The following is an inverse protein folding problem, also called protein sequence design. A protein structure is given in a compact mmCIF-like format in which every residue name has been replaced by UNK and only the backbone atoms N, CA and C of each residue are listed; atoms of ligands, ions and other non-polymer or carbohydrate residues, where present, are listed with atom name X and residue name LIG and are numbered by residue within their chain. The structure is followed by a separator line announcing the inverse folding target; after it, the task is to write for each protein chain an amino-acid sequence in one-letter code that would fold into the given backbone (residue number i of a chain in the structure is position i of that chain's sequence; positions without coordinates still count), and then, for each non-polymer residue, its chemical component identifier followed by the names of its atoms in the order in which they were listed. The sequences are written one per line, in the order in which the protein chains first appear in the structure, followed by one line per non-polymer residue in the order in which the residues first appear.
data_IF_762178171391
#
_entry.id   IF_762178171391
#
_cell.length_a   1.000
_cell.length_b   1.000
_cell.length_c   1.000
_cell.angle_alpha   90.00
_cell.angle_beta   90.00
_cell.angle_gamma   90.00
#
_symmetry.space_group_name_H-M   'P 1'
#
loop_
_entity.id
_entity.type
_entity.pdbx_description
1 polymer ?
#
# COMPACT_ATOMS: atom_id res chain seq x y z
N UNK A 1 10.78 9.22 10.65
CA UNK A 1 9.52 8.82 10.20
C UNK A 1 9.07 8.43 9.38
N UNK A 2 8.95 7.06 8.47
CA UNK A 2 8.07 6.78 6.93
C UNK A 2 6.57 7.48 7.22
N UNK A 3 6.24 7.98 6.56
CA UNK A 3 5.00 7.95 6.17
C UNK A 3 4.09 7.96 4.93
N UNK A 4 3.20 6.65 4.83
CA UNK A 4 3.12 5.69 4.07
C UNK A 4 1.51 6.58 3.74
N UNK A 5 1.20 6.90 2.97
CA UNK A 5 -0.59 8.18 2.51
C UNK A 5 -1.23 7.25 1.50
N UNK A 6 -2.21 7.21 2.01
CA UNK A 6 -3.31 6.19 1.19
C UNK A 6 -3.94 7.21 0.30
N UNK A 7 -4.18 7.59 -1.12
CA UNK A 7 -4.92 8.54 -1.76
C UNK A 7 -5.93 7.49 -2.01
N UNK A 8 -7.06 7.71 -2.23
CA UNK A 8 -8.53 7.07 -2.49
C UNK A 8 -9.35 8.43 -3.36
N UNK A 9 -10.00 7.65 -4.23
CA UNK A 9 -10.95 8.77 -5.03
C UNK A 9 -12.00 7.74 -4.98
N UNK A 10 -13.63 9.01 -3.86
CA UNK A 10 -14.33 8.87 -3.98
C UNK A 10 -15.39 9.65 -5.19
N UNK A 11 -16.56 9.08 -5.50
CA UNK A 11 -17.34 10.00 -6.25
C UNK A 11 -18.62 9.86 -5.02
N UNK A 12 -18.68 11.18 -4.91
CA UNK A 12 -19.73 12.06 -4.06
C UNK A 12 -20.82 12.65 -5.37
N UNK A 13 -21.98 12.67 -5.44
CA UNK A 13 -22.99 12.81 -5.93
C UNK A 13 -22.04 13.23 -7.61
N UNK A 14 -21.94 14.45 -8.30
CA UNK A 14 -21.11 14.55 -9.27
C UNK A 14 -19.90 14.74 -9.18
N UNK A 15 -19.28 14.91 -8.13
CA UNK A 15 -18.26 15.47 -7.92
C UNK A 15 -17.27 14.19 -7.48
N UNK A 16 -15.77 14.15 -7.84
CA UNK A 16 -14.70 13.30 -7.43
C UNK A 16 -13.81 14.08 -6.26
N UNK A 17 -13.94 13.04 -5.02
CA UNK A 17 -13.12 13.60 -4.39
C UNK A 17 -11.90 12.79 -4.09
N UNK A 18 -10.86 13.22 -3.53
CA UNK A 18 -9.38 12.65 -3.53
C UNK A 18 -9.31 12.55 -1.82
N UNK A 19 -9.30 11.39 -1.50
CA UNK A 19 -9.15 11.61 0.13
C UNK A 19 -7.55 11.05 0.29
N UNK A 20 -6.88 11.56 1.54
CA UNK A 20 -5.54 11.16 1.54
C UNK A 20 -5.39 10.89 3.25
N UNK A 21 -4.78 9.82 3.39
CA UNK A 21 -4.82 9.33 5.06
C UNK A 21 -3.26 8.70 5.00
N UNK A 22 -3.12 8.88 6.31
CA UNK A 22 -1.66 7.46 7.00
C UNK A 22 -2.22 6.43 7.04
N UNK A 23 -1.50 5.56 6.36
CA UNK A 23 -2.13 4.04 6.34
C UNK A 23 -0.81 3.32 7.44
N UNK A 24 -1.13 2.51 8.23
CA UNK A 24 -0.57 1.23 8.89
C UNK A 24 -0.33 -0.12 8.33
N UNK A 25 1.16 -0.86 7.91
CA UNK A 25 1.45 -2.31 7.61
C UNK A 25 0.82 -3.23 7.17
N UNK A 26 -0.51 -3.08 8.03
CA UNK A 26 -1.83 -4.41 7.20
C UNK A 26 -2.39 -3.45 6.32
N UNK A 27 -2.82 -2.34 6.71
CA UNK A 27 -3.98 -1.64 5.05
C UNK A 27 -2.68 -1.63 4.54
N UNK A 28 -1.52 -1.17 4.29
CA UNK A 28 -0.57 -1.14 3.11
C UNK A 28 -0.52 -3.00 2.38
N UNK A 29 -0.43 -3.94 3.18
CA UNK A 29 -0.93 -5.16 2.63
C UNK A 29 -1.89 -5.46 1.67
N UNK A 30 -3.16 -5.10 2.28
CA UNK A 30 -4.71 -5.32 1.57
C UNK A 30 -4.35 -4.06 0.14
N UNK A 31 -3.98 -2.74 0.03
CA UNK A 31 -3.42 -1.50 -0.78
C UNK A 31 -3.48 -2.56 -1.97
N UNK A 32 -1.33 -3.01 -1.36
CA UNK A 32 -1.15 -3.49 -2.12
C UNK A 32 -1.25 -4.81 -3.21
N UNK A 33 -2.28 -5.89 -2.33
CA UNK A 33 -2.85 -7.21 -2.83
C UNK A 33 -4.08 -6.48 -3.65
N UNK A 34 -4.62 -5.39 -3.95
CA UNK A 34 -6.07 -5.10 -4.18
C UNK A 34 -5.37 -4.21 -5.79
N UNK A 35 -3.83 -3.79 -5.48
CA UNK A 35 -3.28 -3.29 -6.89
C UNK A 35 -3.06 -4.34 -7.90
N UNK A 36 -2.41 -5.67 -7.36
CA UNK A 36 -1.50 -6.88 -8.14
C UNK A 36 -2.77 -7.36 -8.17
N UNK A 37 -3.44 -7.95 -7.69
CA UNK A 37 -4.85 -8.97 -7.81
C UNK A 37 -6.02 -8.12 -8.28
N UNK A 38 -6.29 -6.72 -8.51
CA UNK A 38 -7.64 -6.13 -9.01
C UNK A 38 -8.74 -6.48 -8.15
N UNK A 39 -9.50 -7.02 -8.67
CA UNK A 39 -11.05 -7.47 -8.44
C UNK A 39 -10.80 -8.55 -7.71
N UNK A 40 -9.92 -9.63 -7.67
CA UNK A 40 -9.58 -10.90 -7.29
C UNK A 40 -8.61 -11.08 -6.09
N UNK A 41 -9.15 -10.67 -5.05
CA UNK A 41 -7.99 -10.72 -3.90
C UNK A 41 -8.21 -12.26 -3.02
N UNK A 42 -6.60 -12.80 -3.57
CA UNK A 42 -6.73 -13.91 -2.73
C UNK A 42 -5.59 -14.24 -1.77
N UNK A 43 -5.71 -14.95 -0.97
CA UNK A 43 -4.24 -15.13 0.14
C UNK A 43 -2.78 -15.16 -0.55
N UNK A 44 -2.75 -15.94 -2.04
CA UNK A 44 -1.50 -15.24 -2.72
C UNK A 44 -0.99 -13.99 -2.75
N UNK A 45 -2.18 -13.07 -3.59
CA UNK A 45 -1.79 -11.27 -3.48
C UNK A 45 -1.61 -11.16 -2.04
N UNK A 46 -2.28 -11.68 -1.35
CA UNK A 46 -1.37 -10.97 0.32
C UNK A 46 -0.30 -11.66 0.55
N UNK A 47 -0.37 -12.78 0.15
CA UNK A 47 1.74 -13.28 0.72
C UNK A 47 2.50 -12.70 -0.13
N UNK A 48 1.91 -12.08 -1.14
CA UNK A 48 3.07 -11.55 -2.81
C UNK A 48 3.00 -10.08 -1.83
N UNK A 49 2.11 -9.07 -1.79
CA UNK A 49 2.25 -8.10 -0.97
C UNK A 49 2.92 -7.53 0.13
N UNK A 50 2.70 -8.59 0.92
CA UNK A 50 3.39 -8.99 2.02
C UNK A 50 5.50 -8.94 1.92
N UNK A 51 5.56 -9.80 0.79
CA UNK A 51 6.96 -10.22 0.60
C UNK A 51 7.28 -9.07 0.16
N UNK A 52 6.75 -8.30 -1.24
CA UNK A 52 7.68 -6.96 -1.43
C UNK A 52 7.45 -6.01 -0.56
N UNK A 53 6.80 -5.64 0.44
CA UNK A 53 6.96 -4.84 1.42
C UNK A 53 8.67 -5.45 2.36
N UNK A 54 8.35 -6.57 2.91
CA UNK A 54 9.32 -6.90 3.54
C UNK A 54 10.25 -6.85 2.49
N UNK A 55 11.08 -7.17 0.98
CA UNK A 55 11.42 -6.82 0.35
C UNK A 55 12.18 -5.25 0.36
N UNK A 56 11.20 -4.39 0.03
CA UNK A 56 11.64 -2.92 0.67
C UNK A 56 11.73 -2.16 1.62
N UNK A 57 11.50 -3.23 2.54
CA UNK A 57 12.13 -3.11 4.43
C UNK A 57 13.65 -3.69 3.96
N UNK A 58 13.66 -4.30 3.77
CA UNK A 58 14.89 -5.06 3.69
C UNK A 58 15.96 -4.33 2.70
N UNK A 59 15.41 -3.44 1.78
CA UNK A 59 16.49 -3.15 0.64
C UNK A 59 16.56 -1.02 1.38
N UNK A 60 15.96 -0.61 1.98
CA UNK A 60 16.27 -0.05 3.09
C UNK A 60 17.29 -0.06 3.99
N UNK A 61 17.04 -0.62 5.01
CA UNK A 61 18.09 -1.68 5.60
C UNK A 61 19.73 -1.56 5.17
N UNK A 62 19.64 -2.64 3.48
CA UNK A 62 20.64 -2.79 3.07
C UNK A 62 21.42 -1.41 2.56
N UNK A 63 20.30 -0.41 2.26
CA UNK A 63 21.21 0.92 1.61
C UNK A 63 21.52 2.21 2.60
N UNK A 64 21.59 2.06 3.80
CA UNK A 64 21.66 2.55 4.54
C UNK A 64 21.30 4.38 4.74
N UNK A 65 20.46 4.17 3.55
CA UNK A 65 19.74 5.67 3.34
C UNK A 65 19.24 6.34 4.57
N UNK A 66 19.80 7.10 5.13
CA UNK A 66 19.63 8.29 6.08
C UNK A 66 18.73 9.24 4.60
N UNK A 67 17.00 9.15 5.34
CA UNK A 67 16.68 10.93 5.64
C UNK A 67 16.39 10.88 6.88
#
# INVERSE_FOLDING_TARGET
ADYHLLILKEQINEGTISNVKPIMDSDRIEEISRLIGGVNITDITRLQAKEMLTQAQKLKEMKGWSF
#
